data_IF_628405046752
#
_entry.id   IF_628405046752
#
_cell.length_a   1.000
_cell.length_b   1.000
_cell.length_c   1.000
_cell.angle_alpha   90.00
_cell.angle_beta   90.00
_cell.angle_gamma   90.00
#
_symmetry.space_group_name_H-M   'P 1'
#
loop_
_entity.id
_entity.type
_entity.pdbx_description
1 polymer ?
#
# COMPACT_ATOMS: atom_id res chain seq x y z
N UNK A 1 53.92 -35.63 24.32
CA UNK A 1 52.44 -35.40 24.12
C UNK A 1 52.47 -33.81 24.43
N UNK A 2 51.56 -33.62 22.97
CA UNK A 2 49.85 -33.61 22.66
C UNK A 2 49.11 -33.38 23.56
N UNK A 3 48.38 -31.98 23.58
CA UNK A 3 47.87 -31.56 22.38
C UNK A 3 47.08 -30.02 22.35
N UNK A 4 47.95 -29.22 21.61
CA UNK A 4 47.02 -28.23 20.35
C UNK A 4 45.27 -28.38 20.39
N UNK A 5 44.82 -27.18 21.12
CA UNK A 5 43.50 -26.54 20.69
C UNK A 5 43.30 -25.52 19.95
N UNK A 6 43.22 -25.76 18.62
CA UNK A 6 43.03 -24.58 17.74
C UNK A 6 41.35 -25.08 17.91
N UNK A 7 40.42 -23.97 17.98
CA UNK A 7 38.87 -24.21 17.69
C UNK A 7 38.74 -22.89 17.11
N UNK A 8 38.88 -22.86 15.60
CA UNK A 8 38.01 -22.40 14.35
C UNK A 8 36.63 -22.25 15.07
N UNK A 9 36.00 -21.31 15.15
CA UNK A 9 34.35 -20.95 14.47
C UNK A 9 34.43 -20.06 13.97
N UNK A 10 34.77 -19.64 12.54
CA UNK A 10 34.20 -19.11 11.98
C UNK A 10 32.61 -19.20 11.53
N UNK A 11 32.18 -18.13 11.22
CA UNK A 11 30.43 -18.14 10.26
C UNK A 11 29.67 -17.33 11.63
N UNK A 12 28.75 -16.21 11.43
CA UNK A 12 28.25 -16.11 10.15
C UNK A 12 27.23 -14.44 9.90
N UNK A 13 27.98 -13.78 8.94
CA UNK A 13 27.38 -12.07 8.68
C UNK A 13 26.38 -13.04 8.13
N UNK A 14 25.34 -12.94 8.85
CA UNK A 14 24.12 -13.11 7.92
C UNK A 14 22.62 -12.71 9.08
N UNK A 15 22.13 -11.55 9.32
CA UNK A 15 20.87 -11.67 9.43
C UNK A 15 20.23 -10.38 9.59
N UNK A 16 20.06 -9.29 8.78
CA UNK A 16 19.13 -8.68 8.35
C UNK A 16 18.58 -8.59 6.81
N UNK A 17 18.29 -9.56 6.37
CA UNK A 17 17.03 -9.75 5.38
C UNK A 17 15.88 -8.81 5.29
N UNK A 18 16.11 -7.80 5.36
CA UNK A 18 14.59 -6.80 4.67
C UNK A 18 14.05 -7.35 4.55
N UNK A 19 13.20 -8.16 5.11
CA UNK A 19 11.61 -9.14 4.98
C UNK A 19 10.51 -7.89 4.12
N UNK A 20 10.45 -7.64 3.08
CA UNK A 20 9.11 -6.78 2.98
C UNK A 20 8.49 -7.13 3.35
N UNK A 21 7.88 -7.03 4.83
CA UNK A 21 6.72 -7.04 5.22
C UNK A 21 5.32 -7.27 4.37
N UNK A 22 5.12 -8.38 3.67
CA UNK A 22 3.53 -8.44 2.83
C UNK A 22 2.36 -8.32 3.73
N UNK A 23 2.09 -7.16 4.20
CA UNK A 23 0.94 -6.69 5.18
C UNK A 23 0.19 -6.86 3.92
N UNK A 24 -1.05 -7.44 3.82
CA UNK A 24 -2.58 -7.57 3.43
C UNK A 24 -3.14 -6.68 4.39
N UNK A 25 -3.86 -5.09 3.27
CA UNK A 25 -4.77 -4.70 3.92
C UNK A 25 -5.95 -4.91 3.00
N UNK A 26 -6.88 -5.29 4.31
CA UNK A 26 -8.36 -5.05 3.27
C UNK A 26 -9.27 -3.81 3.53
N UNK A 27 -9.69 -3.03 2.49
CA UNK A 27 -10.41 -1.73 2.44
C UNK A 27 -9.83 -1.01 3.10
N UNK A 28 -10.12 0.30 2.93
CA UNK A 28 -9.26 1.60 3.34
C UNK A 28 -9.07 1.95 4.86
N UNK A 29 -9.90 1.25 5.77
CA UNK A 29 -9.30 0.82 7.03
C UNK A 29 -8.34 0.42 7.29
N UNK A 30 -7.93 -0.70 6.82
CA UNK A 30 -6.98 -1.91 6.64
C UNK A 30 -5.66 -1.19 6.89
N UNK A 31 -5.15 -0.09 5.57
CA UNK A 31 -4.46 0.55 6.14
C UNK A 31 -3.68 1.62 6.73
N UNK A 32 -5.57 2.32 7.17
CA UNK A 32 -5.58 2.95 8.45
C UNK A 32 -5.28 2.81 9.64
N UNK A 33 -5.58 1.48 10.01
CA UNK A 33 -5.55 0.86 11.25
C UNK A 33 -4.32 -0.87 11.36
N UNK A 34 -3.55 -0.38 10.30
CA UNK A 34 -2.06 -0.87 10.63
C UNK A 34 -1.45 0.33 11.67
N UNK A 35 -0.85 -0.94 12.66
CA UNK A 35 -0.32 0.08 13.54
C UNK A 35 1.38 1.06 13.29
N UNK A 36 1.61 -0.11 11.92
CA UNK A 36 2.77 0.94 11.41
C UNK A 36 2.68 1.60 10.17
N UNK A 37 1.71 2.09 10.00
CA UNK A 37 0.42 3.08 9.18
C UNK A 37 -0.12 4.38 9.92
N UNK A 38 -0.25 4.09 11.26
CA UNK A 38 -1.10 4.81 12.11
C UNK A 38 -0.32 5.91 12.38
N UNK A 39 -0.33 7.21 12.78
CA UNK A 39 -0.04 8.44 13.58
C UNK A 39 -0.55 10.03 13.25
N UNK A 40 0.28 10.80 13.96
CA UNK A 40 0.03 12.27 13.75
C UNK A 40 0.39 12.88 12.33
N UNK A 41 -0.19 13.96 12.48
CA UNK A 41 -0.19 14.82 11.11
C UNK A 41 1.85 15.49 11.10
N UNK A 42 2.51 15.86 9.67
CA UNK A 42 3.86 15.71 10.23
C UNK A 42 4.63 15.35 10.30
N UNK A 43 4.05 13.97 10.55
CA UNK A 43 5.28 12.26 11.21
C UNK A 43 5.49 11.18 9.85
N UNK A 44 6.49 10.50 9.83
CA UNK A 44 6.67 9.52 8.93
C UNK A 44 6.34 8.76 9.41
N UNK A 45 5.29 7.88 9.15
CA UNK A 45 4.85 6.58 9.70
C UNK A 45 6.23 5.31 8.99
N UNK A 46 5.89 4.61 9.75
CA UNK A 46 7.20 2.67 9.50
C UNK A 46 6.46 2.59 8.39
N UNK A 47 5.45 2.39 7.45
CA UNK A 47 5.09 2.12 6.58
C UNK A 47 5.44 2.71 4.91
N UNK A 48 5.65 3.82 5.27
CA UNK A 48 6.00 4.53 4.01
C UNK A 48 7.74 4.31 3.53
N UNK A 49 7.51 4.69 2.54
CA UNK A 49 8.53 3.70 1.46
C UNK A 49 8.49 2.43 1.53
N UNK A 50 7.51 1.59 2.22
CA UNK A 50 7.26 0.28 2.11
C UNK A 50 6.45 -0.09 0.72
N UNK A 51 6.65 -1.38 0.04
CA UNK A 51 5.69 -1.97 -0.59
C UNK A 51 4.23 -2.50 0.59
N UNK A 52 3.20 -1.66 0.14
CA UNK A 52 1.78 -2.29 0.87
C UNK A 52 0.79 -2.99 -0.70
N UNK A 53 0.50 -4.06 0.10
CA UNK A 53 -0.73 -4.73 -0.92
C UNK A 53 -2.24 -4.42 -0.01
N UNK A 54 -2.91 -4.02 -0.88
CA UNK A 54 -4.45 -3.14 -0.72
C UNK A 54 -5.10 -4.02 -1.62
N UNK A 55 -6.41 -4.74 -0.85
CA UNK A 55 -7.75 -5.19 -1.42
C UNK A 55 -8.73 -4.36 -1.60
N UNK A 56 -9.35 -3.73 -2.36
CA UNK A 56 -10.91 -2.92 -2.04
C UNK A 56 -11.82 -3.71 -2.96
N UNK A 57 -13.35 -3.39 -2.54
CA UNK A 57 -13.84 -3.22 -2.59
C UNK A 57 -14.80 -2.00 -3.50
N UNK A 58 -15.40 -2.49 -4.96
CA UNK A 58 -15.57 -1.16 -5.66
C UNK A 58 -17.17 -1.15 -5.62
N UNK A 59 -17.48 -0.19 -5.05
CA UNK A 59 -18.84 0.36 -4.52
C UNK A 59 -18.49 1.80 -5.52
N UNK A 60 -19.36 2.67 -5.54
CA UNK A 60 -20.34 4.16 -5.42
C UNK A 60 -18.59 4.96 -4.70
N UNK A 61 -17.98 4.86 -4.03
CA UNK A 61 -16.96 4.90 -3.61
C UNK A 61 -15.56 4.98 -4.13
N UNK A 62 -15.07 5.64 -5.50
CA UNK A 62 -14.49 5.30 -6.81
C UNK A 62 -14.26 6.86 -7.03
N UNK A 63 -13.51 7.95 -7.36
CA UNK A 63 -13.19 8.46 -7.95
C UNK A 63 -11.86 8.27 -9.39
N UNK A 64 -11.37 8.81 -10.34
CA UNK A 64 -10.29 8.94 -11.10
C UNK A 64 -10.04 10.47 -11.89
N UNK A 65 -9.11 10.42 -11.60
CA UNK A 65 -8.31 11.70 -12.47
C UNK A 65 -6.76 11.38 -12.84
N UNK A 66 -7.03 11.70 -14.20
CA UNK A 66 -5.47 11.48 -15.09
C UNK A 66 -4.85 9.54 -14.75
N UNK A 67 -3.68 9.74 -14.04
CA UNK A 67 -3.45 8.28 -13.80
C UNK A 67 -3.28 7.70 -11.74
N UNK A 68 -4.63 8.21 -11.39
CA UNK A 68 -4.75 8.31 -10.29
C UNK A 68 -6.52 8.13 -10.02
N UNK A 69 -6.43 6.58 -9.22
CA UNK A 69 -7.57 6.58 -8.19
C UNK A 69 -7.22 7.10 -7.19
N UNK A 70 -8.99 7.33 -6.96
CA UNK A 70 -9.07 8.03 -5.64
C UNK A 70 -10.26 7.29 -5.07
N UNK A 71 -9.37 6.24 -4.05
CA UNK A 71 -10.82 5.25 -3.27
C UNK A 71 -11.01 5.87 -1.79
N UNK A 72 -11.87 5.94 -2.09
CA UNK A 72 -12.93 6.77 -0.40
C UNK A 72 -13.38 6.10 0.51
N UNK A 73 -13.21 5.52 1.44
CA UNK A 73 -13.61 4.26 2.63
C UNK A 73 -15.38 4.46 2.82
N UNK A 74 -15.85 3.31 2.52
CA UNK A 74 -17.39 3.52 2.26
C UNK A 74 -18.06 3.98 3.95
N UNK A 75 -17.48 3.69 4.74
CA UNK A 75 -18.24 4.38 6.25
C UNK A 75 -17.37 4.83 7.07
N UNK A 76 -16.40 5.71 6.08
CA UNK A 76 -15.91 7.02 6.67
C UNK A 76 -15.13 7.72 4.86
N UNK A 77 -16.28 8.76 4.72
CA UNK A 77 -15.97 9.78 3.85
C UNK A 77 -14.98 10.33 3.71
N UNK A 78 -14.87 10.61 4.66
CA UNK A 78 -13.70 11.68 5.19
C UNK A 78 -12.11 11.15 4.85
N UNK A 79 -12.09 9.62 4.89
CA UNK A 79 -10.72 9.11 4.56
C UNK A 79 -10.54 8.81 2.69
N UNK A 80 -9.71 9.05 2.38
CA UNK A 80 -9.43 8.82 0.89
C UNK A 80 -8.01 8.61 0.93
N UNK A 81 -7.85 7.31 0.24
CA UNK A 81 -6.60 6.77 -0.02
C UNK A 81 -6.43 6.84 -1.76
N UNK A 82 -5.00 7.51 -2.14
CA UNK A 82 -4.91 7.65 -4.08
C UNK A 82 -4.18 6.60 -3.91
N UNK A 83 -4.17 6.25 -5.00
CA UNK A 83 -3.26 5.19 -6.00
C UNK A 83 -2.95 6.06 -7.45
N UNK A 84 -1.20 6.12 -7.26
CA UNK A 84 -1.22 7.17 -8.36
C UNK A 84 0.01 5.67 -9.40
N UNK A 85 -0.88 5.48 -10.72
CA UNK A 85 0.09 4.88 -11.28
C UNK A 85 1.14 5.55 -12.37
N UNK A 86 2.58 4.85 -12.49
CA UNK A 86 3.67 5.50 -12.94
C UNK A 86 3.45 5.19 -14.41
N UNK A 87 4.34 5.83 -15.16
CA UNK A 87 4.10 5.93 -16.66
C UNK A 87 4.04 4.74 -17.58
N UNK A 88 4.85 3.61 -16.55
CA UNK A 88 5.21 2.46 -17.31
C UNK A 88 3.83 1.30 -17.25
N UNK A 89 2.58 1.51 -15.99
CA UNK A 89 1.56 0.90 -15.93
C UNK A 89 0.24 1.27 -17.35
N UNK A 90 0.15 0.89 -18.18
CA UNK A 90 -1.22 1.19 -19.30
C UNK A 90 -2.21 1.43 -18.85
N UNK A 91 -2.64 2.42 -19.12
CA UNK A 91 -4.05 3.06 -18.92
C UNK A 91 -5.33 2.00 -18.66
N UNK A 92 -5.02 1.39 -19.86
CA UNK A 92 -6.29 0.22 -19.99
C UNK A 92 -6.75 -0.57 -18.47
N UNK A 93 -5.55 -0.79 -17.81
CA UNK A 93 -5.84 -2.19 -16.70
C UNK A 93 -7.16 -0.98 -15.78
N UNK A 94 -6.93 0.31 -15.48
CA UNK A 94 -7.89 0.97 -14.79
C UNK A 94 -8.35 1.82 -14.85
N UNK A 95 -8.40 2.45 -16.71
CA UNK A 95 -9.58 3.32 -17.00
C UNK A 95 -10.98 3.07 -16.29
N UNK A 96 -11.25 1.39 -16.90
CA UNK A 96 -12.53 0.84 -17.09
C UNK A 96 -12.98 0.49 -14.96
N UNK A 97 -12.17 1.50 -14.48
CA UNK A 97 -12.54 0.50 -12.66
C UNK A 97 -13.73 0.97 -12.31
N UNK A 98 -14.51 1.82 -13.46
CA UNK A 98 -16.08 2.44 -12.37
C UNK A 98 -16.76 1.41 -13.76
N UNK A 99 -16.52 0.36 -14.27
CA UNK A 99 -17.32 -0.42 -14.63
C UNK A 99 -18.25 -1.79 -13.30
N UNK A 100 -19.48 -1.64 -13.74
CA UNK A 100 -20.68 -1.99 -12.86
C UNK A 100 -20.10 -3.47 -12.61
N UNK A 101 -19.40 -4.02 -13.75
CA UNK A 101 -18.87 -5.47 -13.71
C UNK A 101 -17.90 -6.11 -12.99
N UNK A 102 -16.99 -4.70 -12.60
CA UNK A 102 -15.67 -5.16 -11.61
C UNK A 102 -16.38 -4.66 -9.90
N UNK A 103 -15.79 -5.63 -9.26
CA UNK A 103 -16.76 -5.67 -7.87
C UNK A 103 -15.08 -5.47 -6.67
N UNK A 104 -13.79 -6.02 -6.97
CA UNK A 104 -12.78 -5.14 -6.25
C UNK A 104 -11.39 -5.35 -7.28
N UNK A 105 -10.70 -4.70 -6.64
CA UNK A 105 -9.28 -4.33 -7.22
C UNK A 105 -8.30 -4.49 -6.15
N UNK A 106 -7.42 -5.34 -6.31
CA UNK A 106 -5.94 -5.31 -5.52
C UNK A 106 -4.77 -4.43 -6.19
N UNK A 107 -4.34 -3.43 -5.24
CA UNK A 107 -3.37 -2.70 -5.86
C UNK A 107 -2.12 -3.26 -4.78
N UNK A 108 -1.04 -2.64 -5.29
CA UNK A 108 0.64 -3.17 -4.76
C UNK A 108 1.34 -1.82 -5.14
N UNK A 109 2.25 -1.09 -3.96
CA UNK A 109 2.21 -0.08 -4.21
C UNK A 109 3.58 0.05 -3.00
N UNK A 110 4.32 1.31 -3.60
CA UNK A 110 5.47 2.00 -2.43
C UNK A 110 4.47 2.91 -1.57
N UNK A 111 4.27 3.16 -0.52
CA UNK A 111 3.41 3.78 0.29
C UNK A 111 3.82 5.43 0.64
N UNK A 112 3.49 6.29 0.04
CA UNK A 112 4.14 7.75 0.75
C UNK A 112 2.75 8.15 1.57
N UNK A 113 3.31 8.91 2.78
CA UNK A 113 2.38 9.33 2.99
C UNK A 113 2.04 11.13 3.03
N UNK A 114 0.76 11.45 3.27
CA UNK A 114 0.82 12.98 3.17
C UNK A 114 -0.25 13.35 4.25
N UNK A 115 -0.04 14.47 4.80
CA UNK A 115 -1.34 15.36 5.68
C UNK A 115 -2.43 16.25 4.53
N UNK A 116 -3.87 15.68 5.03
CA UNK A 116 -5.09 16.26 4.88
C UNK A 116 -6.09 16.94 6.07
N UNK A 117 -6.09 17.86 5.67
CA UNK A 117 -7.19 18.34 6.18
C UNK A 117 -8.57 18.55 6.35
N UNK A 118 -9.38 17.47 7.76
CA UNK A 118 -10.52 17.10 7.18
C UNK A 118 -11.62 17.55 8.44
N UNK A 119 -12.38 18.69 8.16
CA UNK A 119 -13.28 19.22 9.01
C UNK A 119 -12.71 19.80 10.53
N UNK A 120 -11.75 20.37 9.86
CA UNK A 120 -10.85 21.11 10.50
C UNK A 120 -9.78 20.50 11.66
N UNK A 121 -9.88 18.98 11.31
CA UNK A 121 -8.63 17.99 11.98
C UNK A 121 -7.63 18.00 10.85
N UNK A 122 -6.47 18.14 11.36
CA UNK A 122 -5.12 17.08 10.02
C UNK A 122 -5.50 15.73 10.46
N UNK A 123 -5.51 14.83 9.55
CA UNK A 123 -5.35 13.68 9.39
C UNK A 123 -4.28 13.44 8.42
N UNK A 124 -3.64 12.22 8.95
CA UNK A 124 -2.28 10.87 7.82
C UNK A 124 -2.79 10.78 7.20
N UNK A 125 -2.99 10.94 6.19
CA UNK A 125 -3.72 9.94 4.59
C UNK A 125 -2.58 9.17 4.17
N UNK A 126 -2.54 8.60 3.05
CA UNK A 126 -1.32 7.48 2.15
C UNK A 126 -1.56 8.03 0.10
N UNK A 127 -1.03 7.69 -0.15
CA UNK A 127 -0.63 7.81 -1.61
C UNK A 127 0.17 6.20 -1.87
N UNK A 128 -0.88 5.36 -2.84
CA UNK A 128 -0.14 3.95 -2.86
C UNK A 128 0.62 4.52 -4.49
N UNK A 129 2.26 4.15 -4.57
CA UNK A 129 2.83 4.23 -5.83
C UNK A 129 2.82 3.03 -6.31
N UNK A 130 1.95 2.50 -7.47
CA UNK A 130 1.96 1.83 -8.30
C UNK A 130 2.88 1.64 -9.80
N UNK A 131 3.96 1.17 -9.82
CA UNK A 131 5.07 1.49 -10.63
C UNK A 131 4.98 0.35 -11.56
N UNK A 132 4.54 -0.98 -12.02
CA UNK A 132 4.37 -2.02 -12.69
C UNK A 132 2.69 -2.34 -13.09
N UNK A 133 3.08 -2.86 -14.15
CA UNK A 133 1.37 -3.57 -14.41
C UNK A 133 0.97 -4.57 -13.81
N UNK A 134 1.66 -5.34 -13.21
CA UNK A 134 1.70 -6.61 -12.28
C UNK A 134 0.74 -6.54 -10.90
N UNK A 135 1.55 -5.50 -10.27
CA UNK A 135 0.97 -4.33 -9.37
C UNK A 135 -0.49 -4.09 -9.37
N UNK A 136 -1.12 -4.21 -9.83
CA UNK A 136 -2.75 -3.94 -10.23
C UNK A 136 -3.67 -5.18 -11.12
N UNK A 137 -4.71 -5.17 -9.63
CA UNK A 137 -6.09 -6.52 -10.48
C UNK A 137 -7.06 -5.84 -10.49
N UNK A 138 -7.80 -5.94 -11.40
CA UNK A 138 -9.34 -6.03 -10.87
C UNK A 138 -10.39 -7.21 -11.11
N UNK A 139 -11.26 -7.24 -10.30
CA UNK A 139 -11.83 -8.62 -10.42
C UNK A 139 -13.33 -8.44 -10.72
N UNK A 140 -13.60 -9.25 -11.56
CA UNK A 140 -15.42 -9.55 -11.99
C UNK A 140 -15.60 -10.42 -11.11
N UNK A 141 -17.35 -10.18 -10.56
CA UNK A 141 -17.84 -11.58 -10.38
C UNK A 141 -18.36 -12.46 -11.93
N UNK A 142 -18.07 -13.92 -11.70
CA UNK A 142 -18.56 -14.35 -12.93
C UNK A 142 -20.18 -14.90 -13.00
#
# INVERSE_FOLDING_TARGET
MVRLLVFLSISCMALTACSPGNSTAKGIKGILQRSDCKGPCGKKMNCEGKVIKLEMQLNNNIMTAGNTIFARDPDDYDYTIKIEFGSAVPIELYSDIKNPANKRFVVSGIVEGYDQYVHQVCTRSYIIKVSKAEDFSVFQDK
#
